data_IF_563826305779
#
_entry.id   IF_563826305779
#
_cell.length_a   1.000
_cell.length_b   1.000
_cell.length_c   1.000
_cell.angle_alpha   90.00
_cell.angle_beta   90.00
_cell.angle_gamma   90.00
#
_symmetry.space_group_name_H-M   'P 1'
#
loop_
_entity.id
_entity.type
_entity.pdbx_description
1 polymer ?
#
# COMPACT_ATOMS: atom_id res chain seq x y z
N UNK A 1 38.89 45.26 57.27
CA UNK A 1 38.53 43.79 57.43
C UNK A 1 37.43 43.44 56.87
N UNK A 2 37.19 43.64 55.26
CA UNK A 2 36.10 43.33 54.40
C UNK A 2 36.16 42.17 53.68
N UNK A 3 35.16 41.01 54.30
CA UNK A 3 34.78 40.01 54.04
C UNK A 3 34.13 39.89 52.56
N UNK A 4 34.24 39.45 51.96
CA UNK A 4 33.50 39.38 50.62
C UNK A 4 33.52 37.93 50.10
N UNK A 5 32.03 37.91 50.18
CA UNK A 5 31.51 36.55 49.53
C UNK A 5 30.98 36.13 48.50
N UNK A 6 31.32 35.30 47.61
CA UNK A 6 31.56 34.98 45.97
C UNK A 6 30.63 34.02 46.27
N UNK A 7 29.32 34.41 45.08
CA UNK A 7 28.38 33.18 45.58
C UNK A 7 28.28 32.50 44.25
N UNK A 8 28.81 31.27 44.18
CA UNK A 8 28.89 30.74 42.98
C UNK A 8 27.68 30.29 42.51
N UNK A 9 27.04 30.69 41.35
CA UNK A 9 25.85 30.14 40.38
C UNK A 9 25.87 28.58 39.75
N UNK A 10 25.39 27.87 40.03
CA UNK A 10 25.46 26.37 39.83
C UNK A 10 24.15 26.69 38.39
N UNK A 11 24.64 26.77 37.65
CA UNK A 11 23.56 26.62 36.12
C UNK A 11 23.66 24.83 35.97
N UNK A 12 22.50 24.57 36.69
CA UNK A 12 21.90 22.88 35.83
C UNK A 12 21.01 22.91 34.79
N UNK A 13 21.92 22.74 33.85
CA UNK A 13 21.64 22.23 32.56
C UNK A 13 20.18 21.11 32.62
N UNK A 14 19.29 21.31 32.53
CA UNK A 14 17.89 20.11 32.61
C UNK A 14 17.94 19.57 30.49
N UNK A 15 19.19 18.66 30.48
CA UNK A 15 18.65 18.25 29.42
C UNK A 15 17.52 17.53 28.97
N UNK A 16 16.65 18.08 28.20
CA UNK A 16 15.18 16.85 27.80
C UNK A 16 15.78 16.01 26.82
N UNK A 17 15.83 14.84 27.92
CA UNK A 17 15.93 13.82 27.04
C UNK A 17 15.08 13.57 26.45
N UNK A 18 14.65 13.59 24.92
CA UNK A 18 13.48 13.20 24.02
C UNK A 18 13.48 11.62 24.12
N UNK A 19 12.49 11.19 25.05
CA UNK A 19 12.52 10.15 25.10
C UNK A 19 11.44 9.42 23.56
N UNK A 20 12.30 8.63 22.77
CA UNK A 20 12.09 8.11 21.70
C UNK A 20 11.14 7.17 22.25
N UNK A 21 9.71 7.09 22.17
CA UNK A 21 8.44 6.36 22.56
C UNK A 21 9.10 5.10 21.58
N UNK A 22 9.55 4.20 22.20
CA UNK A 22 9.68 2.72 21.98
C UNK A 22 8.53 2.19 20.91
N UNK A 23 8.32 1.79 19.40
CA UNK A 23 7.60 1.27 18.72
C UNK A 23 7.10 0.10 19.35
N UNK A 24 6.05 0.11 20.15
CA UNK A 24 4.84 -1.36 20.30
C UNK A 24 4.62 -2.20 19.70
N UNK A 25 4.55 -3.49 19.44
CA UNK A 25 4.19 -4.55 19.00
C UNK A 25 3.20 -5.25 19.63
N UNK A 26 2.02 -4.89 18.98
CA UNK A 26 0.86 -5.56 19.78
C UNK A 26 0.60 -7.23 19.13
N UNK A 27 1.21 -7.59 18.22
CA UNK A 27 0.87 -8.82 17.79
C UNK A 27 1.44 -9.65 18.55
N UNK A 28 0.92 -11.57 18.73
CA UNK A 28 1.92 -12.89 19.67
C UNK A 28 2.91 -12.60 19.09
N UNK A 29 3.43 -12.85 18.14
CA UNK A 29 5.12 -12.66 17.57
C UNK A 29 5.19 -14.37 17.60
N UNK A 30 4.27 -15.37 17.26
CA UNK A 30 4.49 -16.83 17.88
C UNK A 30 5.49 -17.20 16.56
N UNK A 31 6.39 -17.97 16.74
CA UNK A 31 6.87 -18.94 16.24
C UNK A 31 6.32 -19.51 14.76
N UNK A 32 5.40 -20.34 15.16
CA UNK A 32 4.49 -21.08 14.91
C UNK A 32 3.80 -20.55 13.49
N UNK A 33 3.40 -18.89 14.06
CA UNK A 33 2.67 -18.04 13.11
C UNK A 33 3.16 -18.01 11.97
N UNK A 34 2.39 -17.90 10.59
CA UNK A 34 2.43 -17.22 9.20
C UNK A 34 2.67 -15.51 9.63
N UNK A 35 4.01 -14.64 9.47
CA UNK A 35 4.54 -13.33 9.90
C UNK A 35 4.15 -12.75 8.57
N UNK A 36 3.74 -11.62 7.97
CA UNK A 36 3.73 -11.10 6.97
C UNK A 36 3.71 -9.41 7.27
N UNK A 37 4.16 -8.30 5.94
CA UNK A 37 4.05 -6.75 5.67
C UNK A 37 3.22 -6.77 4.83
N UNK A 38 2.63 -5.88 4.68
CA UNK A 38 1.65 -5.16 3.64
C UNK A 38 1.53 -3.55 3.41
N UNK A 39 3.21 -3.69 1.98
CA UNK A 39 2.76 -1.95 1.64
C UNK A 39 2.08 -1.84 0.09
N UNK A 40 2.02 -0.60 -0.07
CA UNK A 40 1.69 -0.24 -1.55
C UNK A 40 2.08 0.93 -2.20
N UNK A 41 1.68 1.55 -3.06
CA UNK A 41 1.72 2.74 -4.00
C UNK A 41 3.51 3.32 -3.50
N UNK A 42 4.61 2.19 -3.40
CA UNK A 42 5.85 2.84 -2.87
C UNK A 42 7.09 3.34 -3.86
N UNK A 43 6.67 3.03 -5.28
CA UNK A 43 8.54 3.10 -5.80
C UNK A 43 8.37 5.01 -6.18
N UNK A 44 8.53 5.63 -5.42
CA UNK A 44 9.16 7.14 -5.77
C UNK A 44 10.31 7.37 -5.69
N UNK A 45 11.26 6.46 -4.37
CA UNK A 45 12.35 6.46 -4.51
C UNK A 45 12.49 8.24 -3.59
N UNK A 46 11.58 8.59 -2.91
CA UNK A 46 11.71 9.77 -2.50
C UNK A 46 11.73 9.44 -0.93
N UNK A 47 12.24 10.70 0.09
CA UNK A 47 12.45 10.73 1.42
C UNK A 47 11.58 9.92 1.82
N UNK A 48 9.90 9.72 1.89
CA UNK A 48 8.51 9.97 2.19
C UNK A 48 8.82 7.95 2.09
N UNK A 49 9.08 7.36 1.00
CA UNK A 49 9.74 5.93 1.02
C UNK A 49 10.58 5.44 1.66
N UNK A 50 11.81 6.13 1.82
CA UNK A 50 13.21 5.68 2.33
C UNK A 50 12.84 5.99 3.95
N UNK A 51 12.07 6.68 4.89
CA UNK A 51 11.89 7.10 6.21
C UNK A 51 10.82 5.69 6.41
N UNK A 52 10.21 5.50 5.41
CA UNK A 52 9.07 4.25 5.42
C UNK A 52 9.56 2.74 5.97
N UNK A 53 10.17 2.73 5.02
CA UNK A 53 11.57 1.56 4.74
C UNK A 53 12.29 1.16 5.75
N UNK A 54 12.96 2.30 6.62
CA UNK A 54 13.71 2.45 7.79
C UNK A 54 13.11 2.50 8.73
N UNK A 55 11.81 2.53 9.34
CA UNK A 55 10.97 2.19 10.01
C UNK A 55 10.21 0.60 9.95
N UNK A 56 10.16 0.13 8.96
CA UNK A 56 9.60 -1.35 8.44
C UNK A 56 11.04 -2.21 8.99
N UNK A 57 12.45 -1.68 8.89
CA UNK A 57 13.62 -2.08 9.44
C UNK A 57 13.83 -2.24 10.66
N UNK A 58 13.09 -1.70 11.80
CA UNK A 58 13.47 -1.08 12.57
C UNK A 58 12.06 -2.25 13.19
N UNK A 59 10.73 -2.00 12.79
CA UNK A 59 10.03 -3.46 12.86
C UNK A 59 10.45 -4.94 12.64
N UNK A 60 10.78 -4.74 11.80
CA UNK A 60 11.44 -6.26 11.70
C UNK A 60 12.75 -6.82 12.76
N UNK A 61 13.16 -5.95 13.62
CA UNK A 61 14.23 -6.56 14.88
C UNK A 61 13.38 -6.73 15.71
N UNK A 62 11.73 -5.99 15.97
CA UNK A 62 11.02 -6.72 17.51
C UNK A 62 10.15 -7.79 16.69
N UNK A 63 9.65 -7.93 15.21
CA UNK A 63 8.38 -8.63 14.65
C UNK A 63 9.08 -8.95 13.45
N UNK A 64 9.79 -10.03 13.43
CA UNK A 64 10.63 -10.80 12.18
C UNK A 64 9.02 -11.77 11.37
N UNK A 65 9.58 -10.84 10.19
CA UNK A 65 8.62 -11.26 9.30
C UNK A 65 8.84 -12.00 8.01
N UNK A 66 8.71 -13.14 7.45
CA UNK A 66 9.68 -13.90 6.12
C UNK A 66 9.21 -13.48 4.95
N UNK A 67 7.90 -12.30 4.64
CA UNK A 67 7.61 -11.54 3.52
C UNK A 67 6.84 -10.57 3.32
N UNK A 68 7.00 -9.67 2.56
CA UNK A 68 6.29 -8.82 2.24
C UNK A 68 5.34 -9.10 1.09
N UNK A 69 4.04 -8.45 1.28
CA UNK A 69 3.03 -7.88 -0.07
C UNK A 69 3.02 -6.48 -0.79
N UNK A 70 3.61 -6.85 -1.68
CA UNK A 70 3.15 -5.38 -2.56
C UNK A 70 2.13 -5.37 -3.15
N UNK A 71 1.06 -4.30 -3.30
CA UNK A 71 -0.27 -4.56 -3.74
C UNK A 71 -0.46 -3.36 -4.63
N UNK A 72 0.89 -3.17 -5.60
CA UNK A 72 0.81 -2.73 -6.89
C UNK A 72 1.20 -0.95 -6.80
N UNK A 73 1.25 -0.82 -8.04
CA UNK A 73 2.76 1.05 -7.94
C UNK A 73 3.53 0.85 -7.17
N UNK A 74 4.21 0.02 -7.81
CA UNK A 74 5.90 -0.54 -7.60
C UNK A 74 6.50 0.53 -7.27
N UNK A 75 6.28 1.25 -9.16
CA UNK A 75 7.29 2.31 -9.64
C UNK A 75 6.91 3.15 -10.39
N UNK A 76 6.49 4.58 -9.72
CA UNK A 76 6.22 5.24 -10.66
C UNK A 76 6.97 6.17 -11.39
N UNK A 77 6.81 6.33 -12.61
CA UNK A 77 7.41 7.28 -13.64
C UNK A 77 8.34 5.76 -14.88
N UNK A 78 9.71 6.17 -14.56
CA UNK A 78 10.93 5.28 -15.22
C UNK A 78 10.78 4.15 -14.13
N UNK A 79 10.92 2.75 -15.24
CA UNK A 79 11.50 2.04 -14.26
C UNK A 79 12.95 1.01 -15.13
N UNK A 80 13.72 1.88 -15.51
CA UNK A 80 14.92 1.85 -15.77
C UNK A 80 15.95 0.67 -14.83
N UNK A 81 17.03 -0.03 -14.79
CA UNK A 81 17.32 -0.98 -13.90
C UNK A 81 18.46 -0.07 -12.63
N UNK A 82 18.36 1.88 -12.92
CA UNK A 82 19.10 2.39 -12.07
C UNK A 82 17.69 2.88 -11.29
N UNK A 83 16.28 2.28 -11.77
CA UNK A 83 15.05 2.76 -10.82
C UNK A 83 14.66 1.87 -9.98
N UNK A 84 14.76 1.01 -10.25
CA UNK A 84 14.82 -0.40 -9.31
C UNK A 84 16.14 -0.21 -7.96
N UNK A 85 17.17 0.05 -8.53
CA UNK A 85 17.94 0.12 -7.22
C UNK A 85 17.57 1.46 -6.36
N UNK A 86 17.22 2.44 -7.07
CA UNK A 86 16.96 3.80 -6.17
C UNK A 86 15.56 3.81 -5.51
N UNK A 87 14.50 3.00 -6.61
CA UNK A 87 13.21 3.03 -5.63
C UNK A 87 12.90 1.81 -4.95
N UNK A 88 13.70 0.86 -4.99
CA UNK A 88 13.44 -0.69 -4.14
C UNK A 88 14.48 -0.95 -3.54
N UNK A 89 15.61 -1.66 -4.09
CA UNK A 89 16.86 -1.89 -3.88
C UNK A 89 17.07 -1.42 -2.53
N UNK A 90 17.64 0.17 -2.69
CA UNK A 90 18.18 0.61 -1.49
C UNK A 90 17.10 0.95 -0.95
N UNK A 91 15.58 1.27 -0.72
CA UNK A 91 14.62 1.35 0.51
C UNK A 91 14.91 0.08 1.47
N UNK A 92 15.03 -0.77 0.17
CA UNK A 92 14.33 -2.32 1.04
C UNK A 92 15.83 -3.31 1.19
N UNK A 93 17.07 -2.13 1.04
CA UNK A 93 18.56 -3.10 1.09
C UNK A 93 18.72 -4.01 2.49
N UNK A 94 17.77 -3.45 3.58
CA UNK A 94 18.19 -3.85 5.14
C UNK A 94 17.57 -5.17 5.16
N UNK A 95 16.33 -5.11 4.58
CA UNK A 95 15.30 -6.74 4.85
C UNK A 95 15.34 -7.66 3.91
N UNK A 96 15.78 -7.00 2.73
CA UNK A 96 16.21 -8.13 1.17
C UNK A 96 18.15 -8.34 2.17
N UNK A 97 18.56 -8.16 2.30
CA UNK A 97 19.99 -8.39 2.97
C UNK A 97 19.61 -10.11 4.00
N UNK A 98 18.59 -9.57 5.01
CA UNK A 98 17.92 -10.47 5.60
C UNK A 98 17.29 -12.04 5.38
N UNK A 99 16.80 -11.64 4.03
CA UNK A 99 16.46 -12.93 3.25
C UNK A 99 14.82 -12.42 3.20
N UNK A 100 14.04 -11.36 3.72
CA UNK A 100 13.04 -11.23 3.27
C UNK A 100 12.19 -10.72 2.04
N UNK A 101 11.59 -11.90 1.59
CA UNK A 101 10.78 -11.88 -0.05
C UNK A 101 9.56 -10.81 -0.37
N UNK A 102 9.92 -10.06 -1.58
CA UNK A 102 8.57 -9.43 -1.44
C UNK A 102 8.14 -10.15 -2.82
N UNK A 103 6.58 -10.10 -2.82
CA UNK A 103 5.43 -10.82 -3.74
C UNK A 103 4.71 -9.54 -4.25
N UNK A 104 4.98 -9.04 -5.23
CA UNK A 104 4.30 -8.19 -5.73
C UNK A 104 2.77 -8.62 -6.56
N UNK A 105 1.61 -7.54 -6.39
CA UNK A 105 0.80 -7.30 -7.71
C UNK A 105 1.23 -5.95 -8.56
N UNK A 106 0.46 -6.05 -9.82
CA UNK A 106 0.49 -5.01 -10.47
C UNK A 106 -0.48 -3.88 -10.02
N UNK A 107 -0.01 -2.34 -10.45
CA UNK A 107 -0.89 -1.03 -10.54
C UNK A 107 -0.63 -0.72 -11.55
N UNK A 108 -1.68 0.11 -11.86
CA UNK A 108 -1.94 0.77 -13.20
C UNK A 108 -0.83 1.99 -13.52
N UNK A 109 -0.02 2.38 -12.78
CA UNK A 109 1.49 3.04 -12.99
C UNK A 109 2.59 1.50 -13.30
N UNK A 110 2.32 0.61 -13.13
CA UNK A 110 3.29 -0.16 -13.59
C UNK A 110 3.56 -0.65 -14.67
N UNK A 111 4.87 -0.95 -15.02
CA UNK A 111 5.25 -1.69 -16.51
C UNK A 111 4.71 -3.41 -16.23
N UNK A 112 3.86 -3.98 -16.80
CA UNK A 112 3.79 -5.12 -16.99
C UNK A 112 4.87 -6.19 -17.16
N UNK A 113 5.82 -5.70 -17.40
CA UNK A 113 6.84 -6.41 -17.55
C UNK A 113 8.03 -6.25 -16.25
N UNK A 114 7.79 -5.67 -15.49
CA UNK A 114 8.01 -5.69 -14.00
C UNK A 114 7.74 -7.39 -12.74
N UNK A 115 6.83 -7.82 -13.91
CA UNK A 115 6.59 -9.53 -13.71
C UNK A 115 7.69 -10.53 -13.79
N UNK A 116 9.00 -9.72 -14.56
CA UNK A 116 10.05 -10.17 -14.61
C UNK A 116 11.34 -10.24 -13.92
N UNK A 117 10.69 -9.16 -13.23
CA UNK A 117 11.92 -8.48 -12.24
C UNK A 117 12.17 -9.76 -10.93
N UNK A 118 13.23 -10.41 -10.93
CA UNK A 118 13.75 -11.42 -9.95
C UNK A 118 13.05 -11.25 -8.35
N UNK A 119 13.44 -9.85 -8.02
CA UNK A 119 13.29 -9.70 -6.38
C UNK A 119 11.50 -9.37 -6.34
N UNK A 120 10.20 -9.49 -7.26
CA UNK A 120 9.30 -9.22 -7.14
C UNK A 120 8.55 -10.54 -6.75
N UNK A 121 9.06 -11.90 -7.32
CA UNK A 121 8.38 -12.89 -6.90
C UNK A 121 7.26 -12.80 -7.92
N UNK A 122 6.90 -12.53 -8.80
CA UNK A 122 6.06 -12.59 -10.36
C UNK A 122 6.56 -13.97 -10.97
N UNK A 123 7.42 -14.27 -11.17
CA UNK A 123 8.08 -15.28 -12.06
C UNK A 123 7.55 -15.21 -13.40
N UNK A 124 7.61 -14.27 -13.93
CA UNK A 124 7.13 -13.81 -15.38
C UNK A 124 5.13 -13.78 -15.48
N UNK A 125 4.75 -14.17 -14.32
CA UNK A 125 3.11 -14.31 -13.96
C UNK A 125 3.18 -12.74 -13.80
N UNK A 126 1.46 -12.43 -14.51
CA UNK A 126 0.37 -11.39 -13.69
C UNK A 126 -0.27 -11.68 -12.35
N UNK A 127 -0.55 -12.87 -12.77
CA UNK A 127 -1.23 -13.23 -11.56
C UNK A 127 -0.60 -14.82 -11.16
N UNK A 128 -0.81 -15.03 -9.49
CA UNK A 128 0.02 -16.14 -9.06
C UNK A 128 -0.67 -16.39 -7.81
N UNK A 129 -0.19 -17.48 -7.53
CA UNK A 129 -0.36 -17.84 -5.67
C UNK A 129 0.88 -18.59 -5.18
N UNK A 130 0.93 -18.23 -3.58
CA UNK A 130 2.05 -18.73 -2.82
C UNK A 130 1.06 -19.33 -1.81
N UNK A 131 2.14 -19.78 -0.95
CA UNK A 131 1.72 -20.45 0.82
C UNK A 131 2.41 -19.61 1.62
N UNK A 132 2.16 -19.17 2.70
CA UNK A 132 2.64 -18.25 3.56
C UNK A 132 3.00 -19.57 4.43
N UNK A 133 4.72 -19.45 4.91
CA UNK A 133 4.81 -20.77 6.03
C UNK A 133 5.41 -19.96 7.15
N UNK A 134 5.47 -21.01 8.40
CA UNK A 134 5.86 -19.92 9.39
C UNK A 134 7.05 -20.44 9.48
N UNK A 135 8.11 -19.16 10.10
CA UNK A 135 9.93 -19.78 9.81
C UNK A 135 10.11 -20.12 8.28
N UNK A 136 9.55 -19.81 7.37
CA UNK A 136 10.25 -19.96 5.78
C UNK A 136 10.14 -21.17 4.74
N UNK A 137 9.95 -22.60 5.79
CA UNK A 137 9.69 -23.37 5.18
C UNK A 137 9.32 -24.98 5.29
N UNK A 138 7.46 -24.36 6.40
CA UNK A 138 6.78 -25.34 6.97
C UNK A 138 6.47 -26.61 5.42
N UNK A 139 5.90 -27.40 5.34
CA UNK A 139 5.24 -28.15 4.78
C UNK A 139 4.12 -27.61 5.29
N UNK A 140 2.90 -26.97 4.31
CA UNK A 140 1.77 -26.76 5.04
C UNK A 140 0.60 -28.07 4.94
N UNK A 141 0.60 -28.33 6.06
CA UNK A 141 -0.35 -29.34 6.39
C UNK A 141 -1.76 -28.34 6.09
N UNK A 142 -2.87 -29.23 6.34
CA UNK A 142 -4.03 -28.57 6.10
C UNK A 142 -4.50 -27.87 6.93
N UNK A 143 -5.13 -26.49 6.57
CA UNK A 143 -5.25 -25.20 7.21
C UNK A 143 -4.54 -23.84 7.19
N UNK A 144 -3.71 -24.38 5.90
CA UNK A 144 -2.47 -23.14 5.96
C UNK A 144 -2.98 -21.98 5.57
N UNK A 145 -1.87 -20.89 4.62
CA UNK A 145 -2.47 -19.90 4.40
C UNK A 145 -2.05 -19.52 3.00
N UNK A 146 -3.12 -19.28 1.81
CA UNK A 146 -2.82 -18.76 0.93
C UNK A 146 -2.89 -17.45 0.00
N UNK A 147 -2.18 -17.20 -0.13
CA UNK A 147 -1.84 -15.58 -0.68
C UNK A 147 -2.52 -16.24 -2.57
N UNK A 148 -3.11 -14.81 -3.07
CA UNK A 148 -3.25 -14.56 -4.44
C UNK A 148 -3.23 -13.43 -4.82
N UNK A 149 -1.89 -13.40 -5.84
CA UNK A 149 -1.57 -11.99 -6.76
C UNK A 149 -2.81 -11.82 -7.16
N UNK A 150 -3.14 -10.71 -7.65
CA UNK A 150 -4.48 -10.93 -8.77
C UNK A 150 -3.77 -9.38 -9.61
N UNK A 151 -3.94 -9.31 -10.97
CA UNK A 151 -3.73 -8.27 -12.02
C UNK A 151 -5.60 -7.81 -11.99
N UNK A 152 -5.46 -6.68 -11.34
CA UNK A 152 -6.59 -5.77 -11.45
C UNK A 152 -6.44 -4.90 -12.78
N UNK A 153 -5.67 -4.36 -13.14
CA UNK A 153 -5.88 -4.10 -14.44
C UNK A 153 -6.17 -4.68 -15.96
N UNK A 154 -6.26 -5.97 -15.84
CA UNK A 154 -6.81 -6.96 -16.81
C UNK A 154 -7.41 -8.09 -16.48
N UNK A 155 -8.66 -8.12 -15.69
CA UNK A 155 -9.15 -9.04 -15.42
C UNK A 155 -10.24 -9.92 -16.45
N UNK A 156 -9.23 -10.44 -17.71
CA UNK A 156 -9.41 -11.21 -18.52
C UNK A 156 -9.89 -12.69 -18.27
N UNK A 157 -10.42 -13.52 -18.71
CA UNK A 157 -10.99 -14.81 -18.91
C UNK A 157 -10.46 -15.86 -18.20
N UNK A 158 -9.10 -15.47 -18.75
CA UNK A 158 -7.50 -16.74 -18.72
C UNK A 158 -7.82 -16.18 -16.62
N UNK A 159 -7.09 -15.48 -16.35
CA UNK A 159 -7.28 -15.10 -15.09
C UNK A 159 -8.44 -15.73 -14.01
N UNK A 160 -9.43 -15.23 -14.77
CA UNK A 160 -11.24 -15.39 -13.60
C UNK A 160 -10.96 -16.70 -13.34
N UNK A 161 -10.85 -17.83 -14.73
CA UNK A 161 -11.03 -19.78 -14.91
C UNK A 161 -9.78 -19.50 -13.57
N UNK A 162 -8.56 -19.53 -13.99
CA UNK A 162 -6.85 -19.76 -12.57
C UNK A 162 -7.64 -19.31 -11.75
N UNK A 163 -8.61 -18.06 -11.59
CA UNK A 163 -8.75 -17.90 -10.03
C UNK A 163 -9.66 -18.46 -9.47
N UNK A 164 -10.59 -18.85 -10.07
CA UNK A 164 -11.65 -19.52 -9.96
C UNK A 164 -11.18 -21.13 -9.37
N UNK A 165 -10.92 -21.57 -10.17
CA UNK A 165 -9.63 -23.12 -9.84
C UNK A 165 -9.18 -23.40 -8.87
N UNK A 166 -7.69 -21.85 -8.61
CA UNK A 166 -7.37 -22.44 -7.84
C UNK A 166 -7.76 -22.02 -6.52
N UNK A 167 -8.62 -20.89 -5.63
CA UNK A 167 -9.79 -20.39 -4.74
C UNK A 167 -10.21 -22.21 -4.48
N UNK A 168 -10.80 -22.50 -5.24
CA UNK A 168 -11.56 -24.10 -5.22
C UNK A 168 -10.65 -24.62 -4.62
N UNK A 169 -9.84 -24.95 -5.07
CA UNK A 169 -8.70 -25.93 -4.90
C UNK A 169 -7.70 -25.70 -3.17
N UNK A 170 -7.63 -24.91 -3.15
CA UNK A 170 -7.47 -24.12 -1.10
C UNK A 170 -7.99 -24.96 -0.51
N UNK A 171 -9.34 -25.32 -0.48
CA UNK A 171 -9.95 -25.99 0.86
C UNK A 171 -9.96 -25.50 1.66
N UNK A 172 -9.47 -25.54 2.95
CA UNK A 172 -9.44 -24.85 4.34
C UNK A 172 -9.01 -24.17 4.84
N UNK A 173 -7.45 -23.48 3.47
CA UNK A 173 -6.83 -22.57 3.84
C UNK A 173 -7.07 -20.79 4.03
N UNK A 174 -6.57 -20.56 4.58
CA UNK A 174 -6.96 -19.22 4.71
C UNK A 174 -6.44 -18.58 3.22
N UNK A 175 -7.74 -17.94 2.57
CA UNK A 175 -7.64 -17.16 1.36
C UNK A 175 -7.62 -15.47 1.64
N UNK A 176 -6.45 -15.30 0.89
CA UNK A 176 -5.96 -13.96 0.99
C UNK A 176 -5.74 -13.11 -0.35
N UNK A 177 -6.66 -12.66 -0.67
CA UNK A 177 -6.23 -12.12 -2.14
C UNK A 177 -5.79 -10.53 -1.83
N UNK A 178 -4.73 -10.06 -2.95
CA UNK A 178 -4.04 -8.82 -3.09
C UNK A 178 -4.11 -8.30 -4.25
N UNK A 179 -4.07 -6.92 -4.53
CA UNK A 179 -4.25 -6.33 -6.18
C UNK A 179 -4.85 -5.19 -5.70
N UNK A 180 -4.27 -3.87 -6.67
CA UNK A 180 -4.64 -3.07 -6.73
C UNK A 180 -5.25 -2.18 -6.44
N UNK A 181 -6.83 -2.35 -7.30
CA UNK A 181 -7.88 -1.69 -7.60
C UNK A 181 -8.69 -1.85 -6.11
N UNK A 182 -9.03 -0.96 -4.86
CA UNK A 182 -9.54 -1.85 -3.83
C UNK A 182 -11.23 -1.93 -4.60
N UNK A 183 -12.14 -3.11 -4.01
CA UNK A 183 -13.17 -3.38 -4.09
C UNK A 183 -13.83 -2.32 -3.23
N UNK A 184 -13.35 -1.71 -2.42
CA UNK A 184 -14.29 -1.02 -1.41
C UNK A 184 -13.24 0.26 -0.53
N UNK A 185 -13.26 1.25 -1.27
CA UNK A 185 -12.45 2.62 -0.34
C UNK A 185 -13.75 3.94 -0.13
N UNK A 186 -13.36 4.85 1.18
CA UNK A 186 -13.82 5.48 1.01
C UNK A 186 -13.09 6.83 0.38
N UNK A 187 -11.81 6.79 -0.47
CA UNK A 187 -11.07 7.77 -1.27
C UNK A 187 -12.11 8.84 -2.13
N UNK A 188 -11.84 10.01 -2.29
CA UNK A 188 -12.39 11.26 -2.84
C UNK A 188 -11.94 10.80 -4.04
N UNK A 189 -10.51 10.70 -4.46
CA UNK A 189 -9.73 10.08 -5.29
C UNK A 189 -10.40 9.79 -6.95
N UNK A 190 -10.25 8.40 -6.05
CA UNK A 190 -10.11 7.14 -6.97
C UNK A 190 -11.48 6.61 -6.29
N UNK A 191 -11.75 5.85 -4.73
CA UNK A 191 -12.46 5.39 -4.15
C UNK A 191 -12.54 3.88 -4.58
N UNK A 192 -13.76 3.22 -4.15
CA UNK A 192 -14.18 1.84 -4.48
C UNK A 192 -14.02 1.59 -6.16
N UNK A 193 -13.38 0.53 -6.47
CA UNK A 193 -13.62 0.24 -7.96
C UNK A 193 -14.32 -1.03 -8.10
N UNK A 194 -15.73 -0.34 -8.29
CA UNK A 194 -17.22 -1.38 -8.76
C UNK A 194 -17.35 -1.99 -9.51
N UNK A 195 -16.64 -2.18 -11.05
CA UNK A 195 -16.70 -3.03 -11.91
C UNK A 195 -15.78 -3.80 -11.28
N UNK A 196 -14.47 -3.70 -11.03
CA UNK A 196 -13.77 -4.77 -10.49
C UNK A 196 -14.32 -5.87 -9.32
N UNK A 197 -15.03 -5.13 -8.39
CA UNK A 197 -15.69 -5.60 -7.85
C UNK A 197 -16.95 -6.14 -7.81
N UNK A 198 -17.50 -6.17 -8.74
CA UNK A 198 -18.45 -6.86 -9.73
C UNK A 198 -18.61 -8.34 -10.08
N UNK A 199 -17.19 -8.32 -10.48
CA UNK A 199 -16.49 -9.67 -11.34
C UNK A 199 -15.51 -10.41 -9.96
N UNK A 200 -14.97 -9.62 -9.07
CA UNK A 200 -14.26 -10.64 -8.15
C UNK A 200 -14.95 -11.05 -6.97
N UNK A 201 -15.81 -10.07 -6.47
CA UNK A 201 -16.98 -10.31 -5.26
C UNK A 201 -17.27 -11.51 -5.12
N UNK A 202 -18.61 -12.09 -6.11
CA UNK A 202 -19.11 -13.31 -6.59
C UNK A 202 -18.13 -14.27 -6.49
N UNK A 203 -16.79 -14.19 -6.82
CA UNK A 203 -15.96 -15.91 -6.47
C UNK A 203 -15.34 -15.78 -5.10
N UNK A 204 -15.33 -14.64 -4.32
CA UNK A 204 -14.75 -14.59 -3.24
C UNK A 204 -15.54 -14.74 -2.43
N UNK A 205 -16.50 -14.79 -2.57
CA UNK A 205 -18.00 -15.09 -1.69
C UNK A 205 -18.19 -16.63 -1.56
N UNK A 206 -18.09 -16.99 -3.34
CA UNK A 206 -17.89 -18.67 -3.34
C UNK A 206 -17.33 -19.06 -2.88
N UNK A 207 -15.93 -18.86 -2.72
CA UNK A 207 -14.82 -19.76 -2.32
C UNK A 207 -14.51 -19.51 -1.09
N UNK A 208 -15.20 -18.49 -0.18
CA UNK A 208 -14.82 -18.00 1.02
C UNK A 208 -13.46 -17.28 1.39
N UNK A 209 -13.54 -15.95 0.55
CA UNK A 209 -11.33 -15.65 0.69
C UNK A 209 -12.13 -14.72 2.07
N UNK A 210 -11.18 -14.57 2.89
CA UNK A 210 -11.02 -13.92 4.42
C UNK A 210 -10.54 -12.63 4.41
N UNK A 211 -10.08 -12.25 2.98
CA UNK A 211 -9.22 -10.87 3.37
C UNK A 211 -8.69 -10.22 2.05
N UNK A 212 -8.99 -8.90 2.07
CA UNK A 212 -8.46 -8.80 0.62
C UNK A 212 -7.38 -7.40 1.20
N UNK A 213 -6.16 -7.58 0.72
CA UNK A 213 -5.44 -6.42 0.57
C UNK A 213 -5.28 -5.07 -1.04
N UNK A 214 -5.54 -4.07 -0.89
CA UNK A 214 -5.27 -3.26 -1.89
C UNK A 214 -4.67 -1.66 -1.78
N UNK A 215 -4.56 -0.89 -2.53
CA UNK A 215 -3.22 0.06 -2.55
C UNK A 215 -4.44 1.28 -3.44
N UNK A 216 -3.90 1.63 -4.95
CA UNK A 216 -4.35 2.64 -5.19
C UNK A 216 -4.99 3.91 -4.59
N UNK A 217 -5.57 4.08 -3.40
CA UNK A 217 -5.92 5.23 -2.82
C UNK A 217 -4.69 5.49 -1.55
N UNK A 218 -4.27 6.59 -1.76
CA UNK A 218 -3.12 6.44 -0.96
C UNK A 218 -3.15 7.48 0.19
N UNK A 219 -3.68 6.19 1.21
CA UNK A 219 -3.68 6.42 2.65
C UNK A 219 -3.81 4.82 3.18
N UNK A 220 -4.13 5.02 4.57
CA UNK A 220 -4.65 3.63 4.90
C UNK A 220 -5.88 3.82 5.73
N UNK A 221 -6.61 2.73 5.00
CA UNK A 221 -8.31 2.28 5.09
C UNK A 221 -8.42 1.09 5.63
N UNK A 222 -8.99 0.57 7.06
CA UNK A 222 -9.83 -0.67 7.09
C UNK A 222 -11.33 -0.86 6.91
N UNK A 223 -11.85 -0.99 6.41
CA UNK A 223 -13.32 -1.39 5.68
C UNK A 223 -13.54 -2.40 7.01
N UNK A 224 -15.02 -1.77 7.20
CA UNK A 224 -15.94 -2.80 8.04
C UNK A 224 -16.26 -4.22 7.25
N UNK A 225 -16.19 -5.54 7.85
CA UNK A 225 -16.67 -6.42 6.89
C UNK A 225 -17.42 -6.62 6.13
N UNK A 226 -17.19 -6.90 4.82
CA UNK A 226 -18.46 -6.75 3.62
C UNK A 226 -18.59 -8.37 3.14
N UNK A 227 -20.19 -8.22 3.73
CA UNK A 227 -20.41 -10.01 3.54
C UNK A 227 -19.40 -10.70 4.09
N UNK A 228 -18.71 -10.67 5.27
CA UNK A 228 -17.95 -11.44 5.91
C UNK A 228 -16.21 -11.69 5.55
N UNK A 229 -15.76 -10.78 4.31
CA UNK A 229 -14.50 -10.11 3.95
C UNK A 229 -14.31 -8.96 4.43
N UNK A 230 -13.04 -9.31 4.77
CA UNK A 230 -12.04 -8.04 5.74
C UNK A 230 -11.26 -7.51 4.36
N UNK A 231 -11.36 -6.19 4.19
CA UNK A 231 -10.58 -5.32 3.48
C UNK A 231 -10.07 -4.26 3.82
N UNK A 232 -8.57 -4.18 3.17
CA UNK A 232 -7.57 -2.65 3.82
C UNK A 232 -6.79 -2.64 2.35
N UNK A 233 -7.61 -1.07 2.51
CA UNK A 233 -6.44 -0.21 1.57
C UNK A 233 -5.35 0.43 2.27
N UNK A 234 -4.08 -0.04 1.34
CA UNK A 234 -2.55 -0.06 2.01
C UNK A 234 -1.92 0.92 1.13
N UNK A 235 -2.45 2.13 0.66
CA UNK A 235 -1.59 2.55 -0.21
C UNK A 235 -0.51 4.07 0.31
N UNK A 236 -0.44 3.70 1.23
CA UNK A 236 0.39 5.10 1.51
C UNK A 236 1.78 4.89 2.34
N UNK A 237 2.97 3.76 1.24
CA UNK A 237 4.01 3.32 1.71
C UNK A 237 4.89 3.98 1.52
N UNK A 238 4.65 4.78 0.21
CA UNK A 238 5.78 5.70 -0.82
C UNK A 238 5.07 7.04 -1.84
N UNK A 239 3.70 6.90 -1.27
CA UNK A 239 2.55 7.53 -1.68
C UNK A 239 1.65 8.42 -1.01
N UNK A 240 1.24 9.63 -0.71
CA UNK A 240 0.32 9.89 0.29
C UNK A 240 -0.45 11.03 -0.04
N UNK A 241 -1.67 10.58 -0.06
CA UNK A 241 -2.83 11.81 -0.18
C UNK A 241 -3.41 12.19 1.05
N UNK A 242 -3.19 13.80 1.45
CA UNK A 242 -3.69 14.16 2.63
C UNK A 242 -4.99 14.48 2.97
N UNK A 243 -6.06 14.05 3.38
CA UNK A 243 -7.27 14.61 3.19
C UNK A 243 -8.33 14.25 2.35
N UNK A 244 -7.69 13.05 1.65
CA UNK A 244 -8.50 11.91 0.40
C UNK A 244 -9.24 11.12 1.27
N UNK A 245 -9.42 10.68 2.33
CA UNK A 245 -10.48 9.81 2.60
C UNK A 245 -11.90 10.84 3.02
N UNK A 246 -12.94 9.99 2.47
CA UNK A 246 -14.10 10.56 3.03
C UNK A 246 -14.73 9.58 3.41
N UNK A 247 -14.58 9.45 5.11
CA UNK A 247 -15.36 8.62 5.99
C UNK A 247 -16.75 8.19 5.56
N UNK A 248 -17.25 6.95 5.59
CA UNK A 248 -18.55 6.21 5.49
C UNK A 248 -19.11 5.61 6.51
N UNK A 249 -20.14 4.79 6.33
CA UNK A 249 -20.47 4.15 7.42
C UNK A 249 -19.58 2.56 6.77
N UNK A 250 -19.01 2.72 6.03
CA UNK A 250 -18.22 1.44 5.49
C UNK A 250 -16.53 1.59 5.95
N UNK A 251 -16.40 3.18 6.58
CA UNK A 251 -14.72 2.94 7.44
C UNK A 251 -14.83 2.70 8.45
N UNK A 252 -14.03 1.66 9.20
CA UNK A 252 -13.85 1.15 10.46
C UNK A 252 -12.47 2.16 11.00
N UNK A 253 -11.65 2.08 9.83
CA UNK A 253 -10.79 3.44 10.18
C UNK A 253 -10.09 3.83 9.13
N UNK A 254 -9.57 5.21 9.42
CA UNK A 254 -8.73 5.65 8.06
C UNK A 254 -7.60 6.57 8.99
N UNK A 255 -6.89 5.84 7.87
CA UNK A 255 -5.35 7.66 8.12
C UNK A 255 -4.94 7.76 7.27
N UNK A 256 -4.84 9.34 6.77
CA UNK A 256 -4.05 10.07 6.03
C UNK A 256 -3.49 10.88 6.20
N UNK A 257 -3.07 11.18 7.36
CA UNK A 257 -2.05 12.17 8.26
C UNK A 257 -0.54 11.83 7.70
N UNK A 258 -0.14 10.66 7.23
CA UNK A 258 1.03 10.58 7.07
C UNK A 258 1.48 9.06 6.52
N UNK A 259 2.83 8.41 5.85
CA UNK A 259 2.75 7.73 5.50
C UNK A 259 2.73 6.44 6.18
N UNK A 260 2.35 4.70 5.78
CA UNK A 260 1.65 4.00 7.12
C UNK A 260 2.15 2.54 6.27
N UNK A 261 2.44 1.50 7.07
CA UNK A 261 2.32 0.27 6.22
C UNK A 261 1.66 -0.69 7.22
N UNK A 262 1.55 -1.89 6.91
CA UNK A 262 0.32 -2.85 8.11
C UNK A 262 1.50 -4.32 8.09
N UNK A 263 1.31 -5.01 9.42
CA UNK A 263 2.07 -6.45 9.42
C UNK A 263 0.63 -6.89 10.34
N UNK A 264 1.08 -7.81 9.43
CA UNK A 264 -0.07 -9.13 10.36
C UNK A 264 0.55 -10.55 10.82
N UNK A 265 0.10 -11.07 11.64
CA UNK A 265 -0.11 -12.58 12.33
C UNK A 265 -1.06 -13.73 11.97
N UNK A 266 -0.75 -14.52 11.47
CA UNK A 266 -1.58 -15.82 11.48
C UNK A 266 -1.40 -16.93 12.02
N UNK A 267 -2.16 -16.47 13.21
CA UNK A 267 -1.95 -18.31 14.05
C UNK A 267 -3.53 -18.67 14.03
N UNK A 268 -4.04 -20.18 13.69
CA UNK A 268 -5.11 -20.75 13.55
C UNK A 268 -5.89 -20.22 12.73
N UNK A 269 -7.11 -19.95 13.41
CA UNK A 269 -8.16 -19.06 12.59
C UNK A 269 -8.58 -17.41 12.96
N UNK A 270 -7.29 -16.91 13.75
CA UNK A 270 -7.25 -15.65 13.78
C UNK A 270 -6.19 -14.80 13.18
N UNK A 271 -6.26 -13.65 12.48
CA UNK A 271 -5.50 -12.89 11.59
C UNK A 271 -5.27 -11.48 12.63
N UNK A 272 -4.04 -11.11 13.57
CA UNK A 272 -3.85 -10.30 14.43
C UNK A 272 -3.21 -9.02 13.16
N UNK A 273 -3.54 -8.00 13.45
CA UNK A 273 -2.78 -6.60 12.35
C UNK A 273 -2.69 -5.82 13.35
N UNK A 274 -1.90 -5.10 12.97
CA UNK A 274 -1.29 -3.42 13.20
C UNK A 274 -1.02 -2.59 12.01
N UNK A 275 -1.18 -1.55 11.89
CA UNK A 275 -0.91 -0.51 10.78
C UNK A 275 -0.05 0.46 11.67
N UNK A 276 0.50 1.15 11.38
CA UNK A 276 2.13 1.28 11.63
C UNK A 276 2.79 2.75 10.99
N UNK A 277 2.80 4.02 11.76
CA UNK A 277 2.94 4.88 10.72
C UNK A 277 4.57 5.10 10.35
N UNK A 278 5.15 5.88 9.37
CA UNK A 278 6.20 6.16 9.45
C UNK A 278 7.06 6.57 10.32
N UNK A 279 6.95 7.33 11.14
CA UNK A 279 7.01 7.92 12.82
C UNK A 279 6.89 6.36 13.97
N UNK A 280 6.31 5.19 13.51
CA UNK A 280 6.48 4.39 14.71
C UNK A 280 4.86 4.26 15.18
N UNK A 281 3.76 5.07 15.08
CA UNK A 281 2.74 5.63 15.56
C UNK A 281 2.07 4.34 15.52
N UNK A 282 1.43 3.23 16.63
CA UNK A 282 0.26 2.43 15.82
C UNK A 282 -0.84 3.38 15.59
N UNK A 283 -1.74 2.74 14.23
CA UNK A 283 -2.51 3.92 13.65
C UNK A 283 -3.63 2.98 13.98
N UNK A 284 -3.77 1.59 14.01
CA UNK A 284 -4.74 0.94 13.71
C UNK A 284 -4.05 -0.54 14.45
N UNK A 285 -5.06 -1.21 15.01
CA UNK A 285 -4.57 -2.51 15.57
C UNK A 285 -6.05 -3.23 15.82
N UNK A 286 -5.87 -4.92 15.35
CA UNK A 286 -7.15 -5.82 15.93
C UNK A 286 -6.47 -7.02 15.59
N UNK A 287 -8.28 -8.07 15.43
CA UNK A 287 -8.17 -9.21 15.53
C UNK A 287 -8.99 -9.31 14.47
N UNK A 288 -8.82 -10.37 13.61
CA UNK A 288 -9.91 -10.58 12.40
C UNK A 288 -10.07 -12.30 13.00
N UNK A 289 -11.43 -12.51 13.06
CA UNK A 289 -12.00 -14.06 13.04
C UNK A 289 -12.18 -14.84 11.95
N UNK A 290 -11.67 -15.46 11.29
CA UNK A 290 -12.73 -16.39 10.29
C UNK A 290 -13.34 -17.17 10.88
N UNK A 291 -14.43 -17.21 10.23
CA UNK A 291 -15.50 -18.49 10.50
C UNK A 291 -14.67 -19.79 10.01
N UNK A 292 -14.37 -20.86 10.59
CA UNK A 292 -13.77 -22.12 10.86
C UNK A 292 -14.79 -23.01 10.06
N UNK A 293 -14.20 -23.40 9.04
CA UNK A 293 -14.89 -24.97 8.05
C UNK A 293 -15.59 -26.32 8.95
N UNK A 294 -15.28 -26.00 9.92
CA UNK A 294 -15.38 -26.91 10.74
C UNK A 294 -16.99 -26.14 11.89
N UNK A 295 -17.10 -25.28 11.99
CA UNK A 295 -18.36 -24.74 12.70
C UNK A 295 -19.45 -24.23 11.97
N UNK A 296 -20.09 -24.45 10.69
CA UNK A 296 -20.77 -24.51 9.54
C UNK A 296 -21.69 -25.93 10.39
N UNK A 297 -23.23 -25.83 11.24
CA UNK A 297 -24.17 -26.31 11.00
C UNK A 297 -24.35 -26.71 9.95
N UNK A 298 -25.06 -28.39 9.53
CA UNK A 298 -25.43 -28.69 8.14
C UNK A 298 -27.12 -28.05 7.81
N UNK A 299 -27.64 -26.76 8.60
CA UNK A 299 -28.63 -26.42 8.56
C UNK A 299 -28.47 -24.64 8.29
N UNK A 300 -28.17 -24.51 6.52
CA UNK A 300 -28.57 -23.87 5.61
C UNK A 300 -28.16 -23.24 4.27
N UNK A 301 -28.92 -24.67 4.04
CA UNK A 301 -28.80 -24.18 2.64
C UNK A 301 -30.15 -23.79 2.50
N UNK A 302 -29.85 -22.46 2.61
CA UNK A 302 -31.10 -21.20 1.51
C UNK A 302 -30.20 -21.36 -0.16
N UNK A 303 -31.00 -21.78 -0.43
CA UNK A 303 -31.17 -21.87 -2.04
C UNK A 303 -30.07 -20.67 -2.58
N UNK A 304 -28.90 -21.21 -2.62
CA UNK A 304 -28.24 -20.58 -3.90
C UNK A 304 -28.44 -20.70 -5.41
N UNK A 305 -29.14 -19.62 -5.85
CA UNK A 305 -29.33 -19.95 -7.42
C UNK A 305 -28.50 -20.98 -8.10
N UNK A 306 -29.07 -21.80 -8.85
CA UNK A 306 -28.12 -22.51 -9.23
C UNK A 306 -27.33 -21.75 -10.12
N UNK A 307 -25.90 -22.27 -10.33
CA UNK A 307 -24.76 -21.92 -11.39
C UNK A 307 -24.64 -20.35 -11.87
N UNK A 308 -24.28 -19.81 -11.30
CA UNK A 308 -23.64 -18.02 -11.82
C UNK A 308 -22.89 -18.85 -12.88
N UNK A 309 -22.86 -18.98 -14.01
CA UNK A 309 -21.46 -19.06 -15.12
C UNK A 309 -20.85 -17.48 -14.85
N UNK A 310 -19.70 -17.51 -15.09
CA UNK A 310 -18.82 -16.72 -15.30
C UNK A 310 -19.43 -15.74 -15.92
N UNK A 311 -19.94 -14.23 -15.49
CA UNK A 311 -20.52 -13.66 -16.45
C UNK A 311 -19.64 -13.52 -17.97
N UNK A 312 -20.64 -13.38 -18.70
CA UNK A 312 -20.18 -13.39 -20.12
C UNK A 312 -19.51 -12.25 -20.49
N UNK A 313 -18.77 -12.05 -21.51
CA UNK A 313 -18.38 -10.90 -22.08
C UNK A 313 -19.03 -9.90 -21.87
N UNK A 314 -20.35 -10.06 -22.78
CA UNK A 314 -21.26 -9.45 -22.76
C UNK A 314 -21.86 -8.35 -21.47
N UNK A 315 -21.98 -9.38 -20.99
CA UNK A 315 -22.72 -8.98 -19.47
C UNK A 315 -21.64 -7.96 -18.36
N UNK A 316 -20.38 -8.59 -18.54
CA UNK A 316 -19.18 -7.19 -18.24
C UNK A 316 -19.35 -6.40 -18.90
N UNK A 317 -19.45 -6.49 -20.33
CA UNK A 317 -19.61 -4.67 -21.49
C UNK A 317 -21.32 -4.20 -20.99
N UNK A 318 -21.98 -4.68 -20.27
CA UNK A 318 -23.51 -4.26 -20.00
C UNK A 318 -23.02 -3.52 -18.47
N UNK A 319 -22.85 -4.09 -17.68
CA UNK A 319 -22.25 -3.12 -16.51
C UNK A 319 -21.20 -2.21 -16.25
N UNK A 320 -20.27 -2.28 -17.27
CA UNK A 320 -19.28 -1.45 -17.45
C UNK A 320 -20.24 -0.18 -17.83
N UNK A 321 -21.20 -0.37 -18.91
CA UNK A 321 -22.17 0.93 -19.61
C UNK A 321 -23.13 1.54 -18.59
N UNK A 322 -23.43 0.86 -17.57
CA UNK A 322 -23.93 1.30 -16.16
C UNK A 322 -23.54 1.82 -15.51
N UNK A 323 -22.43 1.57 -14.95
CA UNK A 323 -21.48 1.90 -14.41
C UNK A 323 -21.15 3.51 -14.55
N UNK A 324 -20.54 3.40 -15.73
CA UNK A 324 -20.04 4.06 -16.68
C UNK A 324 -21.38 5.29 -16.91
N UNK A 325 -22.54 5.43 -16.73
CA UNK A 325 -23.73 5.98 -16.47
C UNK A 325 -23.77 6.87 -15.43
N UNK A 326 -23.51 6.08 -14.47
CA UNK A 326 -23.64 6.28 -12.70
C UNK A 326 -22.98 7.35 -12.20
N UNK A 327 -21.26 7.59 -12.78
CA UNK A 327 -20.38 8.05 -12.48
C UNK A 327 -20.39 9.09 -13.18
N UNK A 328 -20.57 9.46 -14.52
CA UNK A 328 -20.93 10.21 -15.41
C UNK A 328 -22.47 11.15 -14.56
N UNK A 329 -23.69 10.90 -13.94
CA UNK A 329 -23.90 11.50 -13.18
C UNK A 329 -23.94 12.06 -11.98
N UNK A 330 -23.15 11.58 -11.01
CA UNK A 330 -22.07 12.05 -9.95
C UNK A 330 -21.30 12.88 -10.12
N UNK A 331 -20.73 12.71 -11.28
CA UNK A 331 -19.88 14.16 -11.75
C UNK A 331 -20.10 15.20 -11.69
N UNK A 332 -21.81 15.19 -12.47
CA UNK A 332 -22.31 16.26 -12.82
C UNK A 332 -23.29 16.69 -11.62
N UNK A 333 -23.54 15.96 -10.47
CA UNK A 333 -23.85 16.82 -9.34
C UNK A 333 -23.05 17.57 -8.61
N UNK A 334 -21.24 17.41 -8.90
CA UNK A 334 -20.74 17.59 -7.93
C UNK A 334 -19.55 18.68 -8.63
N UNK A 335 -20.17 19.25 -9.72
CA UNK A 335 -18.95 20.23 -10.60
C UNK A 335 -19.41 21.66 -9.59
N UNK A 336 -18.43 22.50 -9.13
CA UNK A 336 -18.99 23.41 -8.70
C UNK A 336 -18.60 24.28 -9.25
N UNK A 337 -20.08 25.48 -8.99
CA UNK A 337 -19.71 26.83 -9.67
C UNK A 337 -19.49 27.80 -10.23
N UNK A 338 -19.06 28.20 -11.42
CA UNK A 338 -17.93 28.84 -11.62
C UNK A 338 -17.32 29.99 -10.77
N UNK A 339 -15.99 30.18 -10.39
CA UNK A 339 -15.76 31.36 -9.64
C UNK A 339 -15.70 32.13 -10.35
N UNK A 340 -16.46 34.13 -9.87
CA UNK A 340 -16.01 34.63 -10.57
C UNK A 340 -14.98 34.97 -10.94
N UNK A 341 -14.77 35.45 -12.45
CA UNK A 341 -13.67 36.28 -12.86
C UNK A 341 -12.68 37.15 -12.21
N UNK A 342 -11.46 36.75 -12.01
CA UNK A 342 -10.94 37.72 -11.42
C UNK A 342 -10.00 38.96 -12.59
N UNK A 343 -10.18 40.21 -12.67
CA UNK A 343 -9.95 40.98 -12.86
C UNK A 343 -8.24 41.24 -13.15
N UNK A 344 -7.77 41.46 -14.75
CA UNK A 344 -6.42 41.27 -14.73
C UNK A 344 -5.82 42.28 -14.00
N UNK A 345 -4.39 42.07 -13.30
CA UNK A 345 -4.15 43.12 -12.54
C UNK A 345 -2.80 43.77 -13.59
N UNK A 346 -2.83 45.27 -13.19
CA UNK A 346 -1.45 46.32 -14.48
C UNK A 346 -0.28 45.73 -14.70
N UNK A 347 0.04 46.08 -15.81
CA UNK A 347 1.10 45.36 -16.40
C UNK A 347 2.57 46.67 -15.44
N UNK A 348 3.68 45.73 -14.96
CA UNK A 348 4.71 46.55 -14.39
C UNK A 348 5.20 47.76 -15.54
N UNK A 349 5.19 48.80 -15.10
CA UNK A 349 6.35 50.32 -16.03
C UNK A 349 7.44 49.55 -16.27
N UNK A 350 8.13 49.90 -17.38
CA UNK A 350 9.56 49.30 -18.10
C UNK A 350 10.70 50.38 -17.16
N UNK A 351 11.93 49.63 -16.38
CA UNK A 351 12.86 50.17 -15.75
C UNK A 351 13.65 51.06 -16.90
N UNK A 352 14.49 52.28 -16.22
CA UNK A 352 15.49 52.50 -17.14
C UNK A 352 16.69 51.83 -17.87
N UNK A 353 17.27 51.72 -18.94
CA UNK A 353 18.15 51.53 -19.49
C UNK A 353 19.51 51.14 -18.72
N UNK A 354 20.60 50.46 -18.49
CA UNK A 354 21.69 50.57 -18.41
C UNK A 354 22.87 50.73 -19.43
N UNK A 355 24.08 52.06 -18.87
CA UNK A 355 24.33 52.57 -20.38
C UNK A 355 25.88 51.60 -20.06
N UNK A 356 26.18 50.86 -21.41
CA UNK A 356 27.47 50.18 -22.12
C UNK A 356 28.69 51.31 -21.78
N UNK A 357 29.36 50.44 -20.65
CA UNK A 357 30.98 50.77 -20.73
C UNK A 357 31.64 49.43 -21.06
N UNK A 358 32.84 50.34 -22.04
CA UNK A 358 33.67 50.06 -23.39
C UNK A 358 34.48 48.50 -22.29
N UNK A 359 35.14 47.95 -23.13
CA UNK A 359 35.91 46.76 -22.44
C UNK A 359 37.47 47.27 -22.83
N UNK A 360 38.23 47.73 -21.51
CA UNK A 360 39.50 47.77 -21.49
C UNK A 360 40.45 46.83 -22.17
N UNK A 361 41.59 47.04 -22.84
CA UNK A 361 42.35 46.08 -23.39
C UNK A 361 43.33 45.34 -22.55
N UNK A 362 43.42 43.97 -23.07
CA UNK A 362 44.64 43.19 -21.50
C UNK A 362 45.67 43.05 -22.82
N UNK A 363 46.73 43.81 -21.67
CA UNK A 363 48.14 43.70 -22.45
C UNK A 363 48.47 42.30 -21.94
N UNK A 364 49.52 41.80 -23.26
CA UNK A 364 50.23 39.95 -23.03
C UNK A 364 51.90 40.29 -22.45
N UNK A 365 51.85 39.44 -21.51
CA UNK A 365 53.49 39.23 -20.45
C UNK A 365 53.93 38.58 -21.99
N UNK A 366 55.50 38.53 -21.70
CA UNK A 366 56.43 37.79 -22.52
C UNK A 366 56.65 36.38 -22.24
N UNK A 367 56.86 35.63 -22.68
CA UNK A 367 57.45 34.13 -22.28
C UNK A 367 58.74 33.93 -21.54
N UNK A 368 59.19 33.16 -20.61
CA UNK A 368 60.72 32.97 -20.35
C UNK A 368 60.19 31.33 -20.21
N UNK A 369 61.67 31.37 -21.20
CA UNK A 369 62.15 30.00 -21.55
C UNK A 369 63.09 29.72 -20.07
N UNK A 370 63.05 28.84 -19.76
CA UNK A 370 64.03 27.08 -19.27
C UNK A 370 63.57 26.40 -18.78
#
# INVERSE_FOLDING_TARGET
>A
MRHACSAALLLTLVGSANAVTAQTITLPNKESSVRFMVIGDTGRGDRGQNETAQMMEKVFAKFPFTFVIMVGDNMYGADTPGDYVRKFEDPYKPLIAKGVKFYASLGNHDNPNQRFYKQFNMNGERFYTFRGSAGGLAKLTEGGVRFFAIDSNYLDKSQLDWLSKELAASGSDWKICFFHHPLYSSGKTHGSALETRAVLEPLFLKDHVSVVFAGHDHFYERIKPQKGILHFVVGASGSLRRGDIRRTDMTDKGFDADYSFLIAEIDGDEMHYQAISRKGDTIDSGVFRRESAAAKPAAAAAEVPAAVASPSVETVKELKADVAKEQKAEAAATSPAPSPAVAPSPSPSPSPAATKSKPKARKKRPATKT
#
